data_IF_434384326791
#
_entry.id   IF_434384326791
#
_cell.length_a   1.000
_cell.length_b   1.000
_cell.length_c   1.000
_cell.angle_alpha   90.00
_cell.angle_beta   90.00
_cell.angle_gamma   90.00
#
_symmetry.space_group_name_H-M   'P 1'
#
loop_
_entity.id
_entity.type
_entity.pdbx_description
1 polymer ?
#
# COMPACT_ATOMS: atom_id res chain seq x y z
N UNK A 1 -6.33 12.66 -9.67
CA UNK A 1 -5.93 11.23 -9.21
C UNK A 1 -5.17 11.43 -9.34
N UNK A 2 -4.21 10.26 -8.22
CA UNK A 2 -2.46 10.04 -8.49
C UNK A 2 -2.63 8.55 -9.29
N UNK A 3 -1.48 8.37 -9.82
CA UNK A 3 -1.46 7.54 -10.85
C UNK A 3 -0.50 6.95 -10.05
N UNK A 4 -0.29 5.44 -9.79
CA UNK A 4 0.64 4.72 -8.89
C UNK A 4 0.76 3.68 -9.80
N UNK A 5 1.65 2.87 -9.18
CA UNK A 5 2.13 1.14 -9.46
C UNK A 5 1.83 0.48 -8.05
N UNK A 6 1.31 -0.63 -8.50
CA UNK A 6 0.87 -1.34 -7.29
C UNK A 6 0.88 -2.86 -7.62
N UNK A 7 2.23 -3.20 -7.26
CA UNK A 7 2.64 -4.81 -7.40
C UNK A 7 2.66 -5.00 -8.86
N UNK A 8 3.52 -4.12 -9.78
CA UNK A 8 3.69 -3.97 -10.92
C UNK A 8 3.01 -3.77 -12.08
N UNK A 9 1.65 -3.20 -11.42
CA UNK A 9 0.47 -2.72 -12.22
C UNK A 9 -0.15 -0.98 -12.25
N UNK A 10 -0.10 -0.28 -13.11
CA UNK A 10 -0.25 0.51 -12.98
C UNK A 10 -1.91 0.43 -12.58
N UNK A 11 -2.44 1.30 -11.72
CA UNK A 11 -3.69 2.25 -10.85
C UNK A 11 -3.81 3.52 -10.47
N UNK A 12 -4.96 4.02 -10.93
CA UNK A 12 -5.25 5.50 -10.30
C UNK A 12 -6.29 5.46 -9.45
N UNK A 13 -5.77 6.37 -8.36
CA UNK A 13 -6.31 6.15 -7.02
C UNK A 13 -6.58 7.70 -6.77
N UNK A 14 -7.70 7.80 -5.96
CA UNK A 14 -7.87 9.27 -5.20
C UNK A 14 -7.07 9.57 -4.19
N UNK A 15 -6.87 11.09 -4.65
CA UNK A 15 -5.70 12.21 -4.28
C UNK A 15 -6.16 11.83 -2.56
N UNK A 16 -4.65 12.00 -2.12
CA UNK A 16 -4.57 11.87 -0.29
C UNK A 16 -5.25 10.84 -0.11
N UNK A 17 -4.90 9.44 -0.34
CA UNK A 17 -5.30 8.40 0.34
C UNK A 17 -4.21 7.71 0.73
N UNK A 18 -4.07 7.77 2.18
CA UNK A 18 -3.39 6.90 3.02
C UNK A 18 -3.31 5.20 2.59
N UNK A 19 -1.90 4.93 2.97
CA UNK A 19 -1.85 3.92 2.89
C UNK A 19 -2.71 2.54 3.62
N UNK A 20 -3.25 3.19 4.72
CA UNK A 20 -4.30 2.40 5.32
C UNK A 20 -5.49 2.44 4.71
N UNK A 21 -5.92 3.36 3.92
CA UNK A 21 -7.01 3.34 3.21
C UNK A 21 -6.61 2.47 1.98
N UNK A 22 -5.78 2.41 1.64
CA UNK A 22 -5.59 1.36 0.28
C UNK A 22 -5.61 0.09 0.51
N UNK A 23 -5.35 -0.15 1.73
CA UNK A 23 -5.53 -1.77 2.27
C UNK A 23 -7.06 -1.76 2.51
N UNK A 24 -7.92 -1.21 3.12
CA UNK A 24 -9.29 -1.10 3.17
C UNK A 24 -9.92 -1.53 2.07
N UNK A 25 -9.38 -0.63 0.78
CA UNK A 25 -9.85 -0.82 -0.48
C UNK A 25 -9.65 -2.14 -0.80
N UNK A 26 -8.91 -2.44 -0.28
CA UNK A 26 -8.49 -3.78 -0.93
C UNK A 26 -8.71 -5.02 -0.17
N UNK A 27 -9.36 -4.76 0.97
CA UNK A 27 -10.27 -5.78 1.98
C UNK A 27 -8.52 -6.36 2.58
N UNK A 28 -7.25 -6.08 2.33
CA UNK A 28 -6.11 -6.67 2.82
C UNK A 28 -6.70 -6.43 4.48
N UNK A 29 -6.02 -7.30 5.31
CA UNK A 29 -5.57 -7.47 6.36
C UNK A 29 -3.96 -6.89 6.74
N UNK A 30 -3.79 -5.76 7.45
CA UNK A 30 -2.22 -5.16 7.55
C UNK A 30 -1.55 -6.22 8.40
N UNK A 31 -2.18 -6.94 8.97
CA UNK A 31 -1.44 -7.69 9.75
C UNK A 31 -1.06 -9.26 9.38
N UNK A 32 -1.39 -9.13 7.82
CA UNK A 32 -0.73 -10.22 6.99
C UNK A 32 -0.30 -10.09 5.99
N UNK A 33 0.27 -8.61 6.26
CA UNK A 33 1.01 -7.79 4.67
C UNK A 33 2.24 -7.39 5.20
N UNK A 34 3.23 -7.14 4.53
CA UNK A 34 4.12 -6.49 4.78
C UNK A 34 3.98 -5.33 3.29
N UNK A 35 4.35 -3.99 3.02
CA UNK A 35 4.51 -3.09 2.39
C UNK A 35 5.90 -2.30 2.37
N UNK A 36 5.88 -2.42 0.70
CA UNK A 36 6.99 -1.71 0.48
C UNK A 36 6.94 -0.78 0.06
N UNK A 37 7.20 0.35 -0.06
CA UNK A 37 7.27 2.17 -1.07
C UNK A 37 8.18 2.61 -1.38
N UNK A 38 8.32 2.74 -2.77
CA UNK A 38 9.14 3.18 -3.12
C UNK A 38 11.00 2.23 -2.85
N UNK A 39 10.52 0.95 -2.55
CA UNK A 39 11.38 -0.03 -2.35
C UNK A 39 12.51 0.17 -1.02
N UNK A 40 11.26 0.68 -0.03
CA UNK A 40 12.14 0.97 1.17
C UNK A 40 10.69 0.34 2.32
N UNK A 41 11.17 -0.68 2.93
CA UNK A 41 9.42 -1.46 3.73
C UNK A 41 8.77 -0.04 4.98
N UNK A 42 8.13 -0.32 4.77
CA UNK A 42 6.89 0.74 5.31
C UNK A 42 6.76 0.16 6.88
N UNK A 43 6.75 0.42 7.97
CA UNK A 43 6.42 -0.06 9.58
C UNK A 43 4.66 -0.08 9.18
N UNK A 44 4.49 -0.57 10.03
CA UNK A 44 2.71 -0.44 10.05
C UNK A 44 2.35 0.62 10.78
N UNK A 45 3.04 1.16 11.77
CA UNK A 45 2.86 2.04 12.34
C UNK A 45 2.73 3.05 11.66
N UNK A 46 3.41 3.03 10.75
CA UNK A 46 2.88 4.18 9.37
C UNK A 46 2.22 4.20 8.19
N UNK A 47 1.28 3.18 8.29
CA UNK A 47 0.39 2.97 7.11
C UNK A 47 -0.59 4.19 7.75
N UNK A 48 -1.06 4.46 8.39
CA UNK A 48 -2.17 5.42 8.84
C UNK A 48 -1.97 6.95 8.09
N UNK A 49 -0.50 7.03 8.45
CA UNK A 49 -0.01 8.60 8.33
C UNK A 49 0.89 8.77 7.09
N UNK A 50 1.18 7.69 6.20
CA UNK A 50 1.34 8.28 5.05
C UNK A 50 0.59 8.03 4.10
N UNK A 51 0.69 9.28 3.53
CA UNK A 51 -0.36 9.50 2.42
C UNK A 51 0.22 9.22 0.42
N UNK A 52 -0.08 8.33 -0.29
CA UNK A 52 0.20 7.61 -1.37
C UNK A 52 0.05 9.56 -2.06
N UNK A 53 1.21 9.03 -3.01
CA UNK A 53 1.54 10.29 -3.68
C UNK A 53 1.86 9.89 -5.42
N UNK A 54 1.84 10.66 -5.96
CA UNK A 54 1.81 10.39 -7.44
C UNK A 54 2.58 9.47 -7.89
N UNK A 55 3.08 8.61 -8.88
CA UNK A 55 4.47 8.03 -9.11
C UNK A 55 4.39 7.69 -7.60
N UNK A 56 4.10 6.88 -7.29
CA UNK A 56 4.20 5.94 -6.08
C UNK A 56 4.57 4.51 -6.26
N UNK A 57 5.91 3.59 -6.06
CA UNK A 57 5.60 2.47 -6.42
C UNK A 57 5.54 1.75 -5.05
N UNK A 58 4.17 0.85 -4.97
CA UNK A 58 4.00 0.09 -3.70
C UNK A 58 3.67 -1.69 -3.77
N UNK A 59 4.45 -2.14 -3.39
CA UNK A 59 4.01 -3.25 -3.27
C UNK A 59 3.83 -3.99 -2.42
N UNK A 60 3.25 -5.24 -1.95
CA UNK A 60 2.30 -5.64 -1.24
C UNK A 60 2.36 -7.04 -1.38
N UNK A 61 2.82 -7.70 -0.06
CA UNK A 61 3.28 -9.29 0.16
C UNK A 61 2.46 -9.59 0.74
N UNK A 62 1.65 -10.79 0.57
CA UNK A 62 0.69 -11.45 1.49
C UNK A 62 1.32 -13.04 2.47
N UNK A 63 1.51 -12.64 3.94
CA UNK A 63 1.84 -14.01 4.23
C UNK A 63 0.87 -15.03 3.78
N UNK A 64 1.28 -16.27 3.90
CA UNK A 64 0.51 -17.16 3.38
C UNK A 64 0.64 -18.56 4.56
N UNK A 65 -0.98 -19.12 4.73
CA UNK A 65 -0.50 -19.89 5.62
C UNK A 65 -1.03 -19.81 7.41
N UNK A 66 -1.51 -18.64 7.76
CA UNK A 66 -1.72 -18.19 8.47
C UNK A 66 -0.80 -18.35 10.25
N UNK A 67 0.58 -18.45 9.67
CA UNK A 67 1.26 -18.40 10.74
C UNK A 67 1.28 -17.35 11.73
#
# INVERSE_FOLDING_TARGET
>A
MAKIQLNGKQLKIRMNLSIKDLLKKHRLNQEKIAIELNETILPKQKYKKTKIKNNDKIEIVQFIGGG
#
